data_IF_365216846001
#
_entry.id   IF_365216846001
#
_cell.length_a   1.000
_cell.length_b   1.000
_cell.length_c   1.000
_cell.angle_alpha   90.00
_cell.angle_beta   90.00
_cell.angle_gamma   90.00
#
_symmetry.space_group_name_H-M   'P 1'
#
loop_
_entity.id
_entity.type
_entity.pdbx_description
1 polymer ?
#
# COMPACT_ATOMS: atom_id res chain seq x y z
N UNK A 1 21.12 -21.10 3.19
CA UNK A 1 20.98 -20.13 2.62
C UNK A 1 20.73 -19.58 4.18
N UNK A 2 21.00 -17.88 4.43
CA UNK A 2 20.25 -17.30 5.32
C UNK A 2 18.98 -16.75 5.36
N UNK A 3 18.46 -17.17 5.94
CA UNK A 3 16.79 -16.94 6.56
C UNK A 3 16.96 -15.44 6.70
N UNK A 4 17.04 -14.05 5.90
CA UNK A 4 17.08 -13.13 6.37
C UNK A 4 15.29 -12.65 6.61
N UNK A 5 15.38 -12.79 8.14
CA UNK A 5 14.28 -12.13 9.03
C UNK A 5 13.50 -10.70 8.67
N UNK A 6 12.77 -10.50 7.96
CA UNK A 6 12.61 -9.15 7.37
C UNK A 6 11.06 -8.94 8.94
N UNK A 7 11.70 -7.58 9.49
CA UNK A 7 11.54 -7.38 10.69
C UNK A 7 9.86 -6.99 10.25
N UNK A 8 8.23 -7.46 11.16
CA UNK A 8 7.62 -7.07 10.87
C UNK A 8 7.68 -6.25 12.31
N UNK A 9 6.13 -4.95 12.19
CA UNK A 9 5.17 -4.23 12.96
C UNK A 9 3.94 -3.75 12.92
N UNK A 10 3.63 -3.85 13.58
CA UNK A 10 1.91 -3.90 13.90
C UNK A 10 1.25 -2.23 13.38
N UNK A 11 0.70 -1.62 12.51
CA UNK A 11 -0.14 -0.66 12.42
C UNK A 11 -1.07 -0.39 13.92
N UNK A 12 -0.74 0.87 14.67
CA UNK A 12 -1.61 1.31 15.62
C UNK A 12 -2.98 1.64 14.95
N UNK A 13 -3.38 1.90 13.91
CA UNK A 13 -4.43 2.43 13.24
C UNK A 13 -5.60 1.31 13.11
N UNK A 14 -5.29 0.47 12.23
CA UNK A 14 -5.57 -0.45 11.52
C UNK A 14 -5.64 -2.00 12.21
N UNK A 15 -4.32 -2.29 13.03
CA UNK A 15 -3.75 -3.24 13.50
C UNK A 15 -3.41 -4.52 12.75
N UNK A 16 -3.42 -4.05 11.29
CA UNK A 16 -2.54 -4.85 10.74
C UNK A 16 -1.01 -5.22 10.56
N UNK A 17 -0.66 -6.58 10.69
CA UNK A 17 1.30 -6.84 10.52
C UNK A 17 1.49 -6.56 9.50
N UNK A 18 2.62 -6.08 9.16
CA UNK A 18 3.26 -5.66 7.58
C UNK A 18 4.85 -5.80 7.96
N UNK A 19 5.91 -5.77 7.09
CA UNK A 19 7.16 -5.38 7.28
C UNK A 19 7.20 -3.90 7.47
N UNK A 20 8.20 -3.79 8.44
CA UNK A 20 9.18 -2.58 8.61
C UNK A 20 8.47 -1.39 7.71
N UNK A 21 9.43 -1.79 6.52
CA UNK A 21 10.01 -0.57 5.22
C UNK A 21 8.56 -0.39 4.74
N UNK A 22 7.34 -1.40 4.60
CA UNK A 22 5.95 -0.76 4.50
C UNK A 22 5.21 0.40 5.34
N UNK A 23 5.88 0.32 6.32
CA UNK A 23 5.07 1.35 7.09
C UNK A 23 6.37 2.71 7.42
N UNK A 24 5.30 3.57 8.05
CA UNK A 24 5.58 4.88 8.38
C UNK A 24 6.00 4.65 10.12
N UNK A 25 7.15 4.91 10.43
CA UNK A 25 7.89 5.43 11.38
C UNK A 25 7.66 6.49 12.44
N UNK A 26 6.96 6.49 13.54
CA UNK A 26 6.97 7.72 14.76
C UNK A 26 7.24 7.33 15.70
N UNK A 27 8.73 8.23 16.03
CA UNK A 27 9.42 8.11 16.80
C UNK A 27 9.31 8.75 18.56
N UNK A 28 8.89 8.13 19.35
CA UNK A 28 8.52 8.93 20.57
C UNK A 28 9.25 10.26 21.30
N UNK A 29 8.69 11.69 21.03
CA UNK A 29 9.01 12.75 21.68
C UNK A 29 9.04 12.88 23.44
N UNK A 30 7.53 13.02 23.69
CA UNK A 30 7.12 13.76 24.86
C UNK A 30 5.84 12.29 24.92
N UNK A 31 5.24 11.88 26.43
CA UNK A 31 4.18 11.59 26.16
C UNK A 31 2.91 11.13 25.34
N UNK A 32 2.47 11.86 24.78
CA UNK A 32 1.48 11.94 23.27
C UNK A 32 1.48 12.06 22.11
N UNK A 33 3.30 13.39 22.35
CA UNK A 33 3.68 13.89 21.37
C UNK A 33 4.74 12.79 20.34
N UNK A 34 4.93 12.41 18.87
CA UNK A 34 5.63 11.98 18.24
C UNK A 34 6.07 12.81 17.14
N UNK A 35 7.36 11.88 16.52
CA UNK A 35 7.51 13.17 15.14
C UNK A 35 8.31 11.93 13.93
N UNK A 36 7.87 12.39 12.96
CA UNK A 36 7.81 11.34 12.22
C UNK A 36 9.64 10.86 11.40
N UNK A 37 9.92 9.91 12.37
CA UNK A 37 11.18 9.00 11.48
C UNK A 37 10.99 8.68 9.98
N UNK A 38 11.62 9.97 9.07
CA UNK A 38 11.64 9.34 7.80
C UNK A 38 12.39 8.23 7.55
N UNK A 39 13.78 8.46 8.26
CA UNK A 39 14.95 7.15 7.76
C UNK A 39 14.95 6.07 9.07
N UNK A 40 13.93 6.12 10.06
CA UNK A 40 13.75 4.80 10.84
C UNK A 40 14.89 4.95 11.69
N UNK A 41 15.83 5.66 12.22
CA UNK A 41 16.98 5.97 12.37
C UNK A 41 16.91 6.33 14.15
N UNK A 42 15.94 6.44 15.00
CA UNK A 42 15.97 7.49 15.86
C UNK A 42 15.88 6.60 16.98
N UNK A 43 17.15 6.64 18.03
CA UNK A 43 16.68 5.84 19.12
C UNK A 43 15.80 6.07 20.23
N UNK A 44 14.23 6.07 20.22
CA UNK A 44 13.43 6.17 21.07
C UNK A 44 12.26 5.31 20.57
N UNK A 45 11.45 4.97 21.67
CA UNK A 45 10.27 4.05 21.36
C UNK A 45 9.77 4.87 20.10
N UNK A 46 8.75 4.02 19.52
CA UNK A 46 7.78 3.97 18.00
C UNK A 46 7.29 3.66 17.99
N UNK A 47 5.87 4.30 17.64
CA UNK A 47 5.11 3.72 16.82
C UNK A 47 5.00 3.25 15.72
N UNK A 48 4.41 2.53 14.60
CA UNK A 48 4.20 2.61 13.30
C UNK A 48 2.98 2.53 12.87
N UNK A 49 2.56 3.08 11.50
CA UNK A 49 1.53 3.33 10.37
C UNK A 49 1.53 2.94 9.43
N UNK A 50 0.37 2.41 8.44
CA UNK A 50 0.69 2.11 7.02
C UNK A 50 0.41 3.11 6.01
N UNK A 51 1.08 3.31 5.03
CA UNK A 51 1.17 4.11 4.19
C UNK A 51 0.12 3.86 3.25
N UNK A 52 -0.84 4.44 4.19
CA UNK A 52 -2.06 4.86 3.48
C UNK A 52 -3.24 5.87 3.61
N UNK A 53 -3.81 6.42 3.10
CA UNK A 53 -4.49 7.76 3.48
C UNK A 53 -5.32 7.49 4.21
N UNK A 54 -6.06 6.26 4.46
CA UNK A 54 -6.92 5.51 5.42
C UNK A 54 -6.84 6.24 7.10
N UNK A 55 -4.98 5.18 7.27
CA UNK A 55 -4.54 5.16 8.34
C UNK A 55 -4.09 6.41 8.50
N UNK A 56 -3.78 7.24 7.42
CA UNK A 56 -3.13 9.10 8.05
C UNK A 56 -3.96 9.90 8.45
N UNK A 57 -5.30 9.75 7.70
CA UNK A 57 -6.70 10.47 8.15
C UNK A 57 -6.90 10.19 9.64
N UNK A 58 -7.26 8.97 10.46
CA UNK A 58 -7.02 8.66 11.35
C UNK A 58 -6.49 8.75 12.32
N UNK A 59 -5.56 8.68 12.06
CA UNK A 59 -3.84 9.34 12.39
C UNK A 59 -3.77 10.84 13.29
N UNK A 60 -4.11 11.47 11.86
CA UNK A 60 -4.92 12.61 12.15
C UNK A 60 -5.40 13.39 13.78
N UNK A 61 -6.43 12.52 13.50
CA UNK A 61 -7.75 12.18 14.80
C UNK A 61 -7.22 11.90 16.07
N UNK A 62 -6.12 10.77 15.82
CA UNK A 62 -5.57 10.46 17.02
C UNK A 62 -5.14 11.11 18.30
N UNK A 63 -5.74 10.68 19.67
CA UNK A 63 -5.97 10.89 20.91
C UNK A 63 -4.65 11.32 21.81
N UNK A 64 -3.98 9.55 21.11
CA UNK A 64 -2.66 9.20 21.77
C UNK A 64 -1.11 9.12 21.07
N UNK A 65 -1.95 9.93 19.96
CA UNK A 65 0.13 9.79 18.95
C UNK A 65 -0.46 11.29 18.21
N UNK A 66 -0.03 12.22 18.61
CA UNK A 66 -0.54 13.59 18.11
C UNK A 66 0.75 14.05 17.43
N UNK A 67 1.18 14.32 16.02
CA UNK A 67 2.24 14.98 15.08
C UNK A 67 2.09 16.33 15.14
N UNK A 68 3.12 16.74 14.98
CA UNK A 68 2.81 18.55 13.82
C UNK A 68 2.28 18.16 12.37
N UNK A 69 2.38 19.24 11.93
CA UNK A 69 1.31 19.32 10.52
C UNK A 69 2.44 19.49 9.70
N UNK A 70 3.31 19.78 9.64
CA UNK A 70 4.59 19.10 9.05
C UNK A 70 4.76 18.09 9.01
N UNK A 71 4.94 17.33 9.59
CA UNK A 71 4.94 15.78 9.20
C UNK A 71 4.07 14.59 9.10
N UNK A 72 2.75 15.27 9.29
CA UNK A 72 1.72 14.55 8.35
C UNK A 72 1.92 15.13 6.94
N UNK A 73 1.96 16.28 6.96
CA UNK A 73 2.01 17.29 5.64
C UNK A 73 3.14 15.80 4.95
N UNK A 74 4.38 15.95 5.39
CA UNK A 74 5.42 15.28 4.88
C UNK A 74 5.25 13.26 4.26
N UNK A 75 4.61 13.00 5.36
CA UNK A 75 3.47 11.51 5.15
C UNK A 75 2.49 11.62 3.82
N UNK A 76 1.86 12.32 4.01
CA UNK A 76 1.06 12.77 2.99
C UNK A 76 1.51 13.07 1.57
N UNK A 77 2.67 13.69 1.22
CA UNK A 77 3.69 13.89 0.29
C UNK A 77 4.05 12.43 -0.18
N UNK A 78 4.47 11.62 0.86
CA UNK A 78 5.13 10.11 0.34
C UNK A 78 4.04 9.38 -0.09
N UNK A 79 2.71 9.20 0.64
CA UNK A 79 1.55 8.42 -0.16
C UNK A 79 1.20 9.39 -1.71
N UNK A 80 1.27 10.35 -1.98
CA UNK A 80 0.37 11.00 -3.18
C UNK A 80 1.50 10.52 -4.18
N UNK A 81 2.95 10.71 -4.05
CA UNK A 81 3.82 10.71 -4.56
C UNK A 81 3.93 9.29 -4.88
N UNK A 82 3.70 8.41 -4.33
CA UNK A 82 4.03 6.86 -4.82
C UNK A 82 2.65 6.30 -5.50
N UNK A 83 1.54 6.89 -4.86
CA UNK A 83 0.38 6.47 -5.73
C UNK A 83 -0.12 7.54 -6.88
N UNK A 84 0.93 8.73 -7.40
CA UNK A 84 1.29 8.87 -8.72
C UNK A 84 1.85 7.84 -9.94
N UNK A 85 3.19 7.72 -9.28
CA UNK A 85 4.14 6.72 -9.84
C UNK A 85 3.49 5.95 -10.17
N UNK A 86 2.67 4.79 -9.93
CA UNK A 86 1.92 3.53 -10.13
C UNK A 86 1.10 3.94 -11.09
N UNK A 87 0.14 4.78 -10.90
CA UNK A 87 -0.87 5.45 -11.76
C UNK A 87 -0.27 5.99 -13.49
N UNK A 88 0.80 6.36 -13.31
CA UNK A 88 1.71 6.31 -14.41
C UNK A 88 2.26 5.47 -14.68
N UNK A 89 2.28 4.38 -14.77
CA UNK A 89 3.18 3.09 -14.84
C UNK A 89 1.87 2.12 -15.31
N UNK A 90 0.76 2.59 -14.52
CA UNK A 90 -0.19 1.66 -15.17
C UNK A 90 -1.00 1.92 -16.31
N UNK A 91 -1.18 3.62 -17.01
CA UNK A 91 -1.37 4.15 -17.63
C UNK A 91 -0.38 3.65 -18.94
N UNK A 92 0.78 3.44 -18.83
CA UNK A 92 1.67 2.97 -19.85
C UNK A 92 1.03 1.69 -20.65
N UNK A 93 0.88 0.80 -19.36
CA UNK A 93 0.25 -0.57 -19.91
C UNK A 93 -0.78 -0.87 -20.62
N UNK A 94 -1.74 0.00 -20.28
CA UNK A 94 -3.37 0.35 -20.96
C UNK A 94 -3.67 -0.15 -22.05
N UNK A 95 -2.65 -0.63 -23.34
CA UNK A 95 -2.80 -1.44 -24.51
C UNK A 95 -1.84 -2.50 -24.40
N UNK A 96 -1.47 -2.94 -23.50
CA UNK A 96 -0.74 -4.40 -23.38
C UNK A 96 -1.73 -5.39 -23.33
N UNK A 97 -3.03 -5.69 -23.22
CA UNK A 97 -3.65 -6.82 -23.23
C UNK A 97 -3.18 -7.79 -21.59
N UNK A 98 -2.09 -7.38 -21.06
CA UNK A 98 -1.86 -8.31 -19.80
C UNK A 98 -2.25 -8.14 -18.80
N UNK A 99 -3.15 -7.20 -18.70
CA UNK A 99 -4.07 -6.66 -17.65
C UNK A 99 -5.23 -7.67 -17.23
N UNK A 100 -5.63 -7.68 -16.31
CA UNK A 100 -6.79 -8.21 -15.63
C UNK A 100 -7.40 -7.74 -14.74
N UNK A 101 -8.82 -7.22 -14.68
CA UNK A 101 -9.47 -6.20 -14.13
C UNK A 101 -10.56 -7.29 -13.30
N UNK A 102 -10.89 -6.56 -12.11
CA UNK A 102 -12.02 -7.22 -10.86
C UNK A 102 -11.58 -8.73 -10.41
N UNK A 103 -12.12 -8.80 -9.39
CA UNK A 103 -11.96 -9.90 -8.20
C UNK A 103 -12.23 -11.16 -9.16
N UNK A 104 -13.18 -11.23 -9.59
CA UNK A 104 -13.39 -12.67 -10.48
C UNK A 104 -12.52 -13.18 -11.28
N UNK A 105 -12.11 -12.43 -12.12
CA UNK A 105 -11.36 -12.40 -13.46
C UNK A 105 -9.81 -12.64 -12.89
N UNK A 106 -9.22 -11.45 -12.02
CA UNK A 106 -7.75 -12.12 -11.09
C UNK A 106 -8.26 -13.42 -10.62
N UNK A 107 -8.79 -13.95 -10.23
CA UNK A 107 -9.09 -15.57 -9.56
C UNK A 107 -9.23 -16.05 -10.55
N UNK A 108 -9.67 -16.27 -11.39
CA UNK A 108 -9.61 -17.16 -12.88
C UNK A 108 -8.07 -17.25 -13.17
N UNK A 109 -7.40 -16.69 -13.18
CA UNK A 109 -6.07 -16.09 -13.78
C UNK A 109 -5.05 -15.69 -12.71
N UNK A 110 -5.12 -16.49 -11.29
CA UNK A 110 -4.15 -16.02 -10.63
C UNK A 110 -2.59 -16.20 -10.32
N UNK A 111 -3.24 -17.87 -11.15
CA UNK A 111 -1.74 -18.43 -11.69
C UNK A 111 -0.69 -17.96 -12.53
N UNK A 112 -1.09 -17.17 -13.25
CA UNK A 112 -0.91 -16.36 -14.62
C UNK A 112 -0.76 -14.54 -13.80
N UNK A 113 -0.68 -13.92 -13.09
CA UNK A 113 -0.39 -13.31 -12.78
C UNK A 113 0.42 -12.71 -11.55
N UNK A 114 1.39 -11.82 -11.66
CA UNK A 114 2.75 -11.45 -11.16
C UNK A 114 2.78 -10.70 -10.37
N UNK A 115 1.98 -9.91 -10.24
CA UNK A 115 1.87 -8.33 -9.46
C UNK A 115 0.20 -7.84 -9.24
N UNK A 116 0.13 -7.67 -8.29
CA UNK A 116 -1.40 -6.75 -8.09
C UNK A 116 -1.54 -5.47 -7.64
N UNK A 117 -2.50 -5.04 -8.12
CA UNK A 117 -2.92 -3.63 -7.34
C UNK A 117 -4.22 -3.17 -7.34
N UNK A 118 -4.54 -3.06 -6.10
CA UNK A 118 -5.65 -2.72 -5.27
C UNK A 118 -6.07 -1.98 -4.83
N UNK A 119 -7.31 -1.51 -4.70
CA UNK A 119 -7.82 -0.02 -4.26
C UNK A 119 -7.57 0.41 -3.30
N UNK A 120 -7.89 1.60 -2.53
CA UNK A 120 -7.64 2.03 -1.21
C UNK A 120 -8.90 1.74 -0.74
N UNK A 121 -9.95 2.03 -1.80
CA UNK A 121 -11.60 2.07 -0.74
C UNK A 121 -12.28 0.67 -1.38
N UNK A 122 -11.75 -0.27 -1.30
CA UNK A 122 -12.35 -1.59 -1.33
C UNK A 122 -12.85 -2.21 -0.39
N UNK A 123 -14.28 -2.78 -0.27
CA UNK A 123 -14.40 -3.58 0.79
C UNK A 123 -13.70 -3.95 1.37
N UNK A 124 -13.90 -3.93 2.93
CA UNK A 124 -12.65 -4.83 4.17
C UNK A 124 -13.04 -6.45 3.87
N UNK A 125 -14.05 -7.05 3.01
CA UNK A 125 -14.41 -8.70 3.18
C UNK A 125 -13.62 -8.83 1.70
N UNK A 126 -13.52 -7.87 0.58
CA UNK A 126 -13.26 -8.39 -0.81
C UNK A 126 -11.36 -7.81 -0.43
N UNK A 127 -11.01 -7.09 0.16
CA UNK A 127 -9.50 -7.19 0.80
C UNK A 127 -9.18 -7.89 1.25
N UNK A 128 -9.63 -8.57 2.24
CA UNK A 128 -9.38 -9.69 3.06
C UNK A 128 -9.37 -10.94 2.00
N UNK A 129 -10.52 -11.31 1.43
CA UNK A 129 -9.68 -12.38 0.46
C UNK A 129 -9.15 -12.55 -0.78
N UNK A 130 -8.95 -11.03 -1.02
CA UNK A 130 -7.36 -11.18 -2.22
C UNK A 130 -6.14 -11.58 -0.96
N UNK A 131 -6.25 -10.45 -0.13
CA UNK A 131 -5.26 -10.65 0.17
C UNK A 131 -4.61 -12.02 0.68
N UNK A 132 -5.41 -13.11 1.30
CA UNK A 132 -5.16 -14.40 1.92
C UNK A 132 -4.84 -15.28 0.64
N UNK A 133 -5.32 -14.90 -0.38
CA UNK A 133 -4.77 -15.87 -2.19
C UNK A 133 -3.44 -14.86 -2.21
N UNK A 134 -3.74 -14.11 -2.18
CA UNK A 134 -2.34 -13.58 -2.49
C UNK A 134 -1.26 -13.45 -1.39
N UNK A 135 -1.08 -14.24 -0.50
CA UNK A 135 -0.23 -14.69 0.74
C UNK A 135 -0.14 -15.72 0.15
N UNK A 136 -0.76 -16.86 -0.33
CA UNK A 136 -0.78 -18.32 -0.18
C UNK A 136 0.14 -18.61 -1.11
N UNK A 137 0.08 -17.49 -2.57
CA UNK A 137 0.48 -17.77 -3.75
C UNK A 137 1.94 -17.20 -3.89
N UNK A 138 2.20 -16.13 -2.92
CA UNK A 138 3.36 -15.27 -2.36
C UNK A 138 3.64 -13.94 -3.49
N UNK A 139 1.84 -14.04 -3.96
CA UNK A 139 2.44 -12.65 -5.42
C UNK A 139 2.43 -11.11 -4.69
N UNK A 140 3.28 -10.56 -5.11
CA UNK A 140 3.55 -9.12 -4.72
C UNK A 140 2.70 -7.98 -5.24
N UNK A 141 2.31 -7.29 -4.05
CA UNK A 141 1.18 -6.53 -4.13
C UNK A 141 0.93 -4.96 -3.66
N UNK A 142 0.83 -4.21 -4.46
CA UNK A 142 0.35 -2.67 -3.76
C UNK A 142 -1.12 -2.28 -3.75
N UNK A 143 -1.07 -1.65 -2.69
CA UNK A 143 -2.35 -0.93 -2.18
C UNK A 143 -2.35 0.66 -2.45
N UNK A 144 -2.98 1.33 -3.41
CA UNK A 144 -2.83 2.59 -4.19
C UNK A 144 -3.99 3.02 -5.12
N UNK A 145 -4.16 4.56 -5.31
CA UNK A 145 -5.56 4.90 -5.46
C UNK A 145 -6.95 4.54 -5.01
N UNK A 146 -8.02 5.28 -5.68
CA UNK A 146 -9.34 4.80 -5.25
C UNK A 146 -9.75 4.06 -6.49
N UNK A 147 -10.98 3.10 -6.50
CA UNK A 147 -11.43 2.76 -7.62
C UNK A 147 -11.48 3.37 -8.83
N UNK A 148 -12.54 4.70 -8.51
CA UNK A 148 -12.92 5.38 -9.33
C UNK A 148 -11.32 5.89 -10.16
N UNK A 149 -10.30 6.12 -9.40
CA UNK A 149 -8.89 6.74 -9.63
C UNK A 149 -8.00 5.70 -10.73
N UNK A 150 -7.96 4.11 -10.37
CA UNK A 150 -7.67 3.21 -11.11
C UNK A 150 -8.65 3.49 -12.40
N UNK A 151 -9.75 3.43 -12.32
CA UNK A 151 -10.94 3.41 -13.29
C UNK A 151 -10.62 4.44 -14.70
N UNK A 152 -10.76 5.62 -14.23
CA UNK A 152 -10.07 6.62 -15.02
C UNK A 152 -9.16 6.50 -15.72
N UNK A 153 -8.05 5.70 -14.99
CA UNK A 153 -6.82 5.34 -16.18
C UNK A 153 -6.99 4.43 -17.39
N UNK A 154 -7.63 3.48 -17.25
CA UNK A 154 -8.37 2.98 -18.45
C UNK A 154 -9.92 2.95 -18.65
N UNK A 155 -10.38 4.20 -18.56
CA UNK A 155 -11.21 4.38 -19.42
C UNK A 155 -12.90 3.55 -18.64
N UNK A 156 -13.10 3.16 -17.44
CA UNK A 156 -13.83 2.62 -16.76
C UNK A 156 -14.23 3.34 -15.79
N UNK A 157 -15.73 2.93 -15.25
CA UNK A 157 -16.00 3.61 -13.99
C UNK A 157 -15.55 3.56 -12.72
N UNK A 158 -14.97 2.61 -12.60
CA UNK A 158 -14.53 2.12 -11.62
C UNK A 158 -13.79 0.51 -11.65
N UNK A 159 -12.34 0.56 -11.30
CA UNK A 159 -11.77 -1.08 -10.70
C UNK A 159 -11.88 -1.36 -9.47
N UNK A 160 -11.65 -2.13 -8.70
CA UNK A 160 -11.78 -2.94 -7.65
C UNK A 160 -9.83 -3.32 -7.54
N UNK A 161 -9.35 -4.25 -8.58
CA UNK A 161 -8.63 -5.09 -8.47
C UNK A 161 -7.75 -4.52 -9.50
N UNK A 162 -6.23 -4.68 -9.78
CA UNK A 162 -5.93 -4.84 -11.43
C UNK A 162 -4.91 -6.07 -11.29
N UNK A 163 -4.90 -7.41 -11.54
CA UNK A 163 -3.91 -8.22 -11.69
C UNK A 163 -3.04 -7.95 -13.34
N UNK A 164 -1.53 -8.04 -12.77
CA UNK A 164 -0.85 -7.83 -14.10
C UNK A 164 0.02 -9.21 -14.97
N UNK A 165 0.02 -9.91 -15.82
CA UNK A 165 0.27 -11.17 -16.31
C UNK A 165 1.72 -11.23 -16.66
N UNK A 166 2.15 -9.86 -17.00
CA UNK A 166 3.66 -9.43 -17.71
C UNK A 166 4.59 -9.47 -16.66
N UNK A 167 5.56 -10.24 -16.58
CA UNK A 167 6.41 -10.41 -15.27
C UNK A 167 7.57 -9.47 -15.55
N UNK A 168 7.45 -8.90 -17.01
CA UNK A 168 8.98 -7.39 -17.03
C UNK A 168 8.11 -6.54 -16.19
N UNK A 169 6.61 -6.43 -16.92
CA UNK A 169 5.64 -5.09 -16.39
C UNK A 169 5.79 -5.03 -14.79
N UNK A 170 5.27 -6.36 -14.14
CA UNK A 170 5.71 -6.70 -12.67
C UNK A 170 6.58 -6.00 -12.45
N UNK A 171 8.18 -6.01 -12.38
CA UNK A 171 9.01 -5.55 -12.05
C UNK A 171 9.44 -4.26 -12.28
N UNK A 172 8.57 -3.24 -12.41
CA UNK A 172 8.65 -1.83 -12.67
C UNK A 172 7.83 -1.26 -11.57
N UNK A 173 7.07 -2.12 -11.04
CA UNK A 173 6.57 -1.66 -9.45
C UNK A 173 7.18 -2.54 -8.43
N UNK A 174 7.53 -3.10 -8.31
CA UNK A 174 8.66 -4.08 -7.34
C UNK A 174 9.49 -2.56 -6.65
N UNK A 175 10.24 -2.45 -7.97
CA UNK A 175 11.27 -1.83 -7.28
C UNK A 175 11.44 0.01 -7.34
N UNK A 176 10.07 0.23 -6.72
CA UNK A 176 9.93 1.59 -6.34
C UNK A 176 9.49 0.93 -4.73
#
# INVERSE_FOLDING_TARGET
MSNTHIPERTCIICRTKKEKSKLFRLAKLKETFYEFDKEQKKQSRAVYVCKSLNCLGKLAKHNKVKLDSQDLMSMLNIINKANKNCLNILNSMKNSGELVFGINLLFENIEHVHFIVIAQDISKKNEEKIIRRINELKIPYVVVGSMQELGKVFNKEEITVIGIKDKKMARGLVEE
#
